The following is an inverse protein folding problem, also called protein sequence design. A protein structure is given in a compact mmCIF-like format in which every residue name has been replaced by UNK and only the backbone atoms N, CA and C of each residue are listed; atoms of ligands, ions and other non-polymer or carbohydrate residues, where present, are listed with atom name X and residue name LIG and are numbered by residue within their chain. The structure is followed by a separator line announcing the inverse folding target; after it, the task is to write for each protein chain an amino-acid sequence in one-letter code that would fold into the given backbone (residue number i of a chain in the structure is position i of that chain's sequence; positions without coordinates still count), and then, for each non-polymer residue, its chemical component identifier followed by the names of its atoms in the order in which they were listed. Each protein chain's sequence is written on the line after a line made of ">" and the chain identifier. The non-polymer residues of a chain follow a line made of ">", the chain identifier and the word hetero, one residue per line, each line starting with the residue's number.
data_IF_762532555619
#
_entry.id   IF_762532555619
#
_cell.length_a   1.000
_cell.length_b   1.000
_cell.length_c   1.000
_cell.angle_alpha   90.00
_cell.angle_beta   90.00
_cell.angle_gamma   90.00
#
_symmetry.space_group_name_H-M   'P 1'
#
loop_
_entity.id
_entity.type
_entity.pdbx_description
1 polymer ?
#
# COMPACT_ATOMS: atom_id res chain seq x y z
N UNK A 1 16.33 7.61 -1.88
CA UNK A 1 14.88 7.24 -1.21
C UNK A 1 15.53 5.60 -1.32
N UNK A 2 14.88 4.88 0.39
CA UNK A 2 15.27 4.17 0.77
C UNK A 2 14.56 2.72 -0.19
N UNK A 3 15.15 1.52 0.08
CA UNK A 3 14.87 0.42 -0.79
C UNK A 3 13.05 0.32 -0.26
N UNK A 4 12.51 0.45 0.78
CA UNK A 4 11.21 0.18 0.83
C UNK A 4 10.02 1.15 0.07
N UNK A 5 10.58 2.48 -0.05
CA UNK A 5 9.98 3.37 -0.78
C UNK A 5 10.08 3.00 -2.57
N UNK A 6 11.57 3.11 -2.47
CA UNK A 6 11.10 2.43 -4.59
C UNK A 6 11.02 1.01 -4.61
N UNK A 7 10.48 0.22 -3.55
CA UNK A 7 9.88 -0.93 -3.90
C UNK A 7 8.43 -0.56 -3.99
N UNK A 8 7.95 0.15 -3.10
CA UNK A 8 6.52 1.06 -3.15
C UNK A 8 5.92 1.55 -4.21
N UNK A 9 7.30 2.58 -4.74
CA UNK A 9 6.73 3.27 -5.81
C UNK A 9 6.70 1.86 -6.72
N UNK A 10 7.28 1.20 -7.07
CA UNK A 10 7.05 0.33 -8.42
C UNK A 10 6.00 -0.50 -8.42
N UNK A 11 5.21 -0.91 -6.96
CA UNK A 11 4.43 -1.55 -7.04
C UNK A 11 2.76 -0.55 -7.35
N UNK A 12 3.11 0.85 -6.65
CA UNK A 12 2.25 1.92 -7.15
C UNK A 12 2.14 2.21 -8.51
N UNK A 13 3.23 2.20 -9.35
CA UNK A 13 3.02 2.45 -10.69
C UNK A 13 2.59 1.47 -11.51
N UNK A 14 3.07 -0.28 -11.11
CA UNK A 14 1.98 -1.49 -11.74
C UNK A 14 0.84 -1.40 -11.22
N UNK A 15 0.36 -1.29 -10.42
CA UNK A 15 -1.03 -1.38 -9.63
C UNK A 15 -1.89 -0.22 -10.56
N UNK A 16 -1.31 1.86 -11.10
CA UNK A 16 -1.87 2.17 -12.03
C UNK A 16 -2.45 1.56 -13.42
N UNK A 17 -0.95 0.89 -13.94
CA UNK A 17 -1.13 0.20 -15.06
C UNK A 17 -2.05 -0.27 -15.24
N UNK A 18 -2.75 -1.50 -14.19
CA UNK A 18 -3.76 -2.34 -13.62
C UNK A 18 -4.92 -1.57 -13.99
N UNK A 19 -5.01 -0.60 -13.19
CA UNK A 19 -6.22 0.15 -13.01
C UNK A 19 -6.45 0.60 -14.23
N UNK A 20 -5.84 1.09 -15.29
CA UNK A 20 -5.80 1.75 -16.40
C UNK A 20 -6.28 0.97 -17.34
N UNK A 21 -5.59 -0.52 -17.36
CA UNK A 21 -6.36 -1.78 -17.72
C UNK A 21 -7.84 -1.71 -17.54
N UNK A 22 -7.87 -2.11 -16.49
CA UNK A 22 -9.49 -2.12 -15.80
C UNK A 22 -10.11 -1.02 -16.33
N UNK A 23 -9.86 0.17 -16.30
CA UNK A 23 -11.37 0.61 -16.95
C UNK A 23 -11.02 0.90 -18.21
N UNK A 24 -10.40 0.19 -19.08
CA UNK A 24 -10.47 -0.24 -20.58
C UNK A 24 -11.12 -1.44 -20.53
N UNK A 25 -10.85 -2.64 -19.82
CA UNK A 25 -12.09 -3.71 -19.71
C UNK A 25 -13.50 -3.06 -19.49
N UNK A 26 -13.70 -2.25 -18.60
CA UNK A 26 -15.15 -1.59 -18.40
C UNK A 26 -15.84 -1.02 -19.56
N UNK A 27 -14.78 -0.17 -20.42
CA UNK A 27 -15.66 0.11 -21.77
C UNK A 27 -15.23 -0.54 -22.78
N UNK A 28 -14.78 -1.92 -22.42
CA UNK A 28 -14.59 -2.63 -23.50
C UNK A 28 -15.79 -3.80 -23.03
N UNK A 29 -16.50 -3.82 -22.18
CA UNK A 29 -17.72 -4.52 -21.61
C UNK A 29 -17.20 -5.44 -21.60
N UNK A 30 -16.22 -5.90 -21.20
CA UNK A 30 -15.42 -7.25 -20.67
C UNK A 30 -16.17 -8.38 -19.55
N UNK A 31 -16.07 -9.17 -19.86
CA UNK A 31 -16.67 -10.34 -18.45
C UNK A 31 -16.36 -9.69 -17.26
N UNK A 32 -17.74 -9.63 -17.03
CA UNK A 32 -17.37 -9.30 -14.91
C UNK A 32 -16.75 -9.78 -14.19
N UNK A 33 -16.58 -11.03 -14.25
CA UNK A 33 -15.42 -11.75 -13.02
C UNK A 33 -14.00 -12.03 -13.95
N UNK A 34 -13.84 -11.46 -14.65
CA UNK A 34 -12.24 -11.21 -15.37
C UNK A 34 -11.93 -9.93 -14.74
N UNK A 35 -12.90 -8.62 -14.85
CA UNK A 35 -12.70 -7.52 -14.38
C UNK A 35 -12.54 -7.46 -12.77
N UNK A 36 -13.47 -8.52 -11.95
CA UNK A 36 -13.32 -8.77 -10.88
C UNK A 36 -11.84 -9.20 -10.58
N UNK A 37 -11.54 -10.03 -11.33
CA UNK A 37 -9.89 -10.77 -10.91
C UNK A 37 -9.16 -9.30 -10.84
N UNK A 38 -9.00 -8.73 -12.00
CA UNK A 38 -7.96 -7.60 -12.26
C UNK A 38 -8.33 -6.55 -10.60
N UNK A 39 -9.46 -6.15 -10.59
CA UNK A 39 -9.29 -5.46 -9.49
C UNK A 39 -8.42 -5.96 -8.29
N UNK A 40 -9.15 -7.16 -7.83
CA UNK A 40 -8.54 -8.23 -7.04
C UNK A 40 -6.99 -8.09 -6.92
N UNK A 41 -6.06 -8.02 -8.27
CA UNK A 41 -4.82 -8.15 -8.26
C UNK A 41 -4.43 -6.68 -7.90
N UNK A 42 -5.67 -5.62 -8.42
CA UNK A 42 -4.67 -4.31 -7.96
C UNK A 42 -4.51 -3.73 -6.63
N UNK A 43 -6.06 -4.26 -5.87
CA UNK A 43 -5.95 -4.54 -4.92
C UNK A 43 -4.38 -5.12 -3.85
N UNK A 44 -4.42 -5.99 -4.31
CA UNK A 44 -2.76 -7.03 -3.51
C UNK A 44 -1.33 -5.78 -3.94
N UNK A 45 -1.47 -5.41 -4.99
CA UNK A 45 -0.18 -3.78 -5.06
C UNK A 45 -0.36 -3.59 -4.18
N UNK A 46 -1.58 -2.56 -4.16
CA UNK A 46 -1.91 -1.39 -3.24
C UNK A 46 -1.73 -2.02 -1.71
N UNK A 47 -2.21 -3.11 -1.32
CA UNK A 47 -1.57 -3.65 -0.03
C UNK A 47 -0.18 -4.09 0.30
N UNK A 48 0.58 -4.48 -1.16
CA UNK A 48 2.08 -4.54 -0.82
C UNK A 48 2.69 -3.26 -0.99
N UNK A 49 2.39 -2.23 -1.61
CA UNK A 49 2.88 -0.93 -1.41
C UNK A 49 2.80 -0.30 -0.32
N UNK A 50 1.25 -0.55 1.00
CA UNK A 50 1.23 0.27 1.89
C UNK A 50 2.24 -0.65 3.07
N UNK A 51 1.94 -1.71 2.85
CA UNK A 51 3.00 -2.08 3.76
C UNK A 51 4.07 -2.10 4.06
N UNK A 52 4.64 -1.68 2.55
CA UNK A 52 6.45 -1.37 2.30
C UNK A 52 6.54 0.09 2.98
N UNK A 53 5.79 0.91 2.72
CA UNK A 53 5.44 2.52 3.41
C UNK A 53 5.57 2.32 4.89
N UNK A 54 4.57 1.51 5.63
CA UNK A 54 4.62 1.11 6.79
C UNK A 54 5.83 0.66 7.67
N UNK A 55 6.24 -0.22 7.04
CA UNK A 55 7.70 -1.17 7.19
C UNK A 55 8.66 0.17 7.26
N UNK A 56 8.87 0.72 6.55
CA UNK A 56 9.35 1.78 6.36
C UNK A 56 9.58 2.88 7.61
N UNK A 57 8.06 3.23 7.72
CA UNK A 57 8.36 4.21 8.99
C UNK A 57 8.70 3.46 10.22
N UNK A 58 8.45 1.76 10.33
CA UNK A 58 8.97 1.70 11.86
C UNK A 58 10.30 1.67 12.22
N UNK A 59 11.17 1.12 10.67
CA UNK A 59 12.29 1.25 10.58
C UNK A 59 13.56 2.95 11.08
N UNK A 60 12.45 3.50 10.53
CA UNK A 60 13.04 4.89 10.12
C UNK A 60 12.56 6.11 11.48
N UNK A 61 11.34 6.24 11.28
CA UNK A 61 10.44 7.17 11.96
C UNK A 61 10.37 7.08 13.51
N UNK A 62 10.17 5.48 13.62
CA UNK A 62 9.87 5.14 15.29
C UNK A 62 11.69 4.87 15.90
N UNK A 63 12.61 4.07 15.16
CA UNK A 63 13.48 4.44 15.07
C UNK A 63 14.61 5.63 15.64
N UNK A 64 14.29 6.85 14.92
CA UNK A 64 14.45 8.31 15.28
C UNK A 64 13.94 8.84 16.04
N UNK A 65 12.57 8.42 16.65
CA UNK A 65 11.61 9.05 17.49
C UNK A 65 12.20 8.11 19.24
N UNK A 66 12.68 7.23 19.02
CA UNK A 66 13.08 6.60 20.01
C UNK A 66 14.42 7.92 20.82
N UNK A 67 14.92 8.45 20.11
CA UNK A 67 16.37 9.53 20.45
C UNK A 67 15.66 10.49 20.65
N UNK A 68 14.33 11.01 20.18
CA UNK A 68 13.71 11.92 20.62
C UNK A 68 12.56 12.17 21.66
N UNK A 69 12.57 10.33 22.72
CA UNK A 69 11.22 10.35 23.54
C UNK A 69 10.36 10.40 22.93
N UNK A 70 9.89 10.59 21.37
CA UNK A 70 8.62 10.29 20.64
C UNK A 70 7.79 9.11 20.14
N UNK A 71 8.95 7.90 20.60
CA UNK A 71 8.23 6.13 19.85
C UNK A 71 7.23 6.13 20.05
N UNK A 72 6.60 6.59 21.87
CA UNK A 72 5.33 5.86 21.67
C UNK A 72 4.51 6.73 20.87
N UNK A 73 3.98 7.81 20.36
CA UNK A 73 3.29 8.86 19.57
C UNK A 73 3.55 7.98 18.16
N UNK A 74 4.48 7.99 17.92
CA UNK A 74 4.77 7.71 16.43
C UNK A 74 4.50 5.94 15.99
N UNK A 75 4.51 5.09 17.47
CA UNK A 75 3.70 3.36 17.18
C UNK A 75 2.65 4.20 17.43
N UNK A 76 1.81 4.59 17.89
CA UNK A 76 0.18 4.64 18.35
C UNK A 76 -0.23 5.29 16.84
N UNK A 77 0.45 6.53 16.29
CA UNK A 77 0.24 6.73 14.73
C UNK A 77 -0.39 5.20 14.07
N UNK A 78 0.71 4.37 14.04
CA UNK A 78 0.61 3.16 12.85
C UNK A 78 -0.27 2.24 13.47
N UNK A 79 -0.53 2.00 14.78
CA UNK A 79 -1.43 1.28 15.32
C UNK A 79 -2.88 1.46 14.40
N UNK A 80 -2.99 2.98 14.69
CA UNK A 80 -4.43 3.14 14.25
C UNK A 80 -4.37 3.10 12.35
N UNK A 81 -3.16 2.90 11.63
CA UNK A 81 -3.71 2.68 10.42
C UNK A 81 -3.68 1.25 10.02
N UNK A 82 -3.12 0.25 10.97
CA UNK A 82 -3.09 -1.04 10.92
C UNK A 82 -3.97 -1.54 11.34
N UNK A 83 -5.05 -1.25 12.03
CA UNK A 83 -6.48 -1.12 12.46
C UNK A 83 -7.45 -1.26 11.12
N UNK A 84 -7.19 -0.54 10.12
CA UNK A 84 -7.60 0.07 9.01
C UNK A 84 -7.38 -1.18 7.76
N UNK A 85 -6.25 -1.96 8.29
CA UNK A 85 -5.63 -2.64 7.18
C UNK A 85 -6.14 -4.10 7.70
N UNK A 86 -6.08 -4.18 9.09
CA UNK A 86 -6.47 -5.49 9.46
C UNK A 86 -8.52 -5.70 9.52
N UNK A 87 -8.77 -4.89 9.74
CA UNK A 87 -10.29 -4.66 9.25
C UNK A 87 -10.70 -4.60 8.64
N UNK A 88 -11.33 -5.86 8.29
CA UNK A 88 -12.25 -5.96 6.68
C UNK A 88 -13.37 -6.09 6.97
#
# INVERSE_FOLDING_TARGET
>A
MNEERKKALTSLKTAKGQIDGIIKMLEDERYCVDISNQIIASQALLKKANMLILKQHMHHCVKDAIMENDANRKIDEIIVILEKVIQK
#
